data_IF_842537941456
#
_entry.id   IF_842537941456
#
_cell.length_a   1.000
_cell.length_b   1.000
_cell.length_c   1.000
_cell.angle_alpha   90.00
_cell.angle_beta   90.00
_cell.angle_gamma   90.00
#
_symmetry.space_group_name_H-M   'P 1'
#
loop_
_entity.id
_entity.type
_entity.pdbx_description
1 polymer ?
#
# COMPACT_ATOMS: atom_id res chain seq x y z
N UNK A 1 7.75 0.88 -10.44
CA UNK A 1 7.26 1.62 -9.18
C UNK A 1 7.94 1.22 -8.11
N UNK A 2 8.54 1.51 -7.21
CA UNK A 2 8.87 1.07 -5.50
C UNK A 2 7.69 1.80 -4.68
N UNK A 3 7.65 1.15 -3.97
CA UNK A 3 6.52 1.28 -2.75
C UNK A 3 6.37 2.62 -2.15
N UNK A 4 7.77 3.64 -2.79
CA UNK A 4 7.68 4.82 -1.88
C UNK A 4 7.26 5.31 -3.01
N UNK A 5 7.73 5.31 -3.98
CA UNK A 5 6.71 5.96 -5.43
C UNK A 5 5.44 5.81 -5.49
N UNK A 6 4.98 4.54 -5.39
CA UNK A 6 3.76 4.12 -4.86
C UNK A 6 2.64 5.41 -4.16
N UNK A 7 3.06 5.22 -2.85
CA UNK A 7 3.15 6.18 -2.04
C UNK A 7 2.72 7.57 -2.35
N UNK A 8 3.54 8.07 -2.37
CA UNK A 8 3.74 9.44 -3.26
C UNK A 8 2.86 10.46 -4.18
N UNK A 9 2.59 8.80 -4.96
CA UNK A 9 1.66 9.33 -6.28
C UNK A 9 0.19 9.42 -5.66
N UNK A 10 -0.49 8.01 -4.86
CA UNK A 10 -1.33 8.22 -4.46
C UNK A 10 -2.01 9.69 -3.26
N UNK A 11 -0.50 9.89 -2.42
CA UNK A 11 -1.00 10.87 -1.79
C UNK A 11 -0.91 12.20 -2.37
N UNK A 12 -0.49 12.33 -3.82
CA UNK A 12 -0.61 13.79 -4.58
C UNK A 12 -2.33 13.82 -5.19
N UNK A 13 -3.05 12.26 -4.87
CA UNK A 13 -4.25 12.36 -5.64
C UNK A 13 -5.19 12.21 -4.47
N UNK A 14 -4.91 12.84 -3.32
CA UNK A 14 -5.36 13.32 -1.99
C UNK A 14 -6.04 11.93 -1.65
N UNK A 15 -5.05 10.67 -1.46
CA UNK A 15 -5.60 9.77 -0.69
C UNK A 15 -4.31 9.02 0.23
N UNK A 16 -4.89 9.05 1.53
CA UNK A 16 -4.11 8.84 2.66
C UNK A 16 -4.39 7.52 3.00
N UNK A 17 -3.41 6.45 3.04
CA UNK A 17 -2.93 5.25 3.31
C UNK A 17 -3.98 4.67 4.58
N UNK A 18 -4.41 4.10 4.72
CA UNK A 18 -5.24 3.54 5.80
C UNK A 18 -5.02 2.24 6.18
N UNK A 19 -4.59 1.60 5.59
CA UNK A 19 -3.76 0.16 6.35
C UNK A 19 -3.42 -0.96 5.10
N UNK A 20 -2.59 -1.58 5.34
CA UNK A 20 -1.89 -2.73 4.45
C UNK A 20 -2.56 -4.13 4.50
N UNK A 21 -3.14 -5.29 3.59
CA UNK A 21 -3.11 -6.22 3.45
C UNK A 21 -2.06 -7.01 2.95
N UNK A 22 -1.99 -8.08 3.81
CA UNK A 22 -0.76 -8.90 2.79
C UNK A 22 -1.69 -9.59 2.11
N UNK A 23 -0.59 -9.00 0.52
CA UNK A 23 -1.94 -10.28 -0.60
C UNK A 23 -0.92 -11.48 -0.75
N UNK A 24 0.53 -11.34 -0.88
CA UNK A 24 1.87 -12.97 -0.92
C UNK A 24 2.60 -12.28 0.31
N UNK A 25 3.06 -14.08 0.71
CA UNK A 25 4.01 -13.82 1.67
C UNK A 25 4.86 -15.32 1.26
N UNK A 26 5.99 -15.46 1.23
CA UNK A 26 6.92 -16.61 0.76
C UNK A 26 7.14 -16.98 2.07
N UNK A 27 6.16 -18.60 1.75
CA UNK A 27 5.99 -19.48 3.05
C UNK A 27 7.40 -20.16 3.62
N UNK A 28 8.39 -20.35 2.91
CA UNK A 28 9.73 -20.44 3.40
C UNK A 28 10.36 -19.77 4.59
N UNK A 29 9.66 -18.50 4.42
CA UNK A 29 10.52 -17.64 5.45
C UNK A 29 9.42 -16.63 6.17
N UNK A 30 8.27 -16.42 5.63
CA UNK A 30 7.34 -15.71 6.15
C UNK A 30 7.48 -14.52 5.25
N UNK A 31 8.37 -13.99 4.50
CA UNK A 31 8.35 -12.92 3.82
C UNK A 31 7.40 -11.93 3.33
N UNK A 32 7.25 -11.04 4.01
CA UNK A 32 5.57 -10.63 2.33
C UNK A 32 6.40 -9.97 1.35
N UNK A 33 5.97 -10.28 0.05
CA UNK A 33 6.35 -9.55 -1.30
C UNK A 33 5.03 -9.35 -1.51
N UNK A 34 3.70 -9.00 -1.37
CA UNK A 34 3.05 -8.35 -1.96
C UNK A 34 1.82 -8.31 -0.92
N UNK A 35 1.71 -6.45 -0.75
CA UNK A 35 0.30 -5.99 -0.14
C UNK A 35 -0.21 -5.42 -1.08
N UNK A 36 -1.72 -4.87 -0.91
CA UNK A 36 -2.92 -4.42 -1.08
C UNK A 36 -2.76 -3.11 0.00
N UNK A 37 -2.51 -2.09 -0.49
CA UNK A 37 -2.79 -1.00 0.64
C UNK A 37 -4.09 -0.48 0.21
N UNK A 38 -4.96 -0.13 1.19
CA UNK A 38 -6.23 0.89 1.79
C UNK A 38 -5.82 1.79 1.67
N UNK A 39 -6.90 2.87 0.90
CA UNK A 39 -6.52 4.47 1.28
C UNK A 39 -8.28 5.12 0.94
N UNK A 40 -8.15 5.92 2.15
CA UNK A 40 -9.22 6.65 2.15
C UNK A 40 -9.07 8.34 1.18
N UNK A 41 -9.86 8.87 0.39
CA UNK A 41 -10.09 9.99 -0.15
C UNK A 41 -10.60 10.75 1.00
N UNK A 42 -10.07 11.95 1.49
CA UNK A 42 -10.49 13.08 2.52
C UNK A 42 -12.32 13.46 1.56
N UNK A 43 -13.03 13.68 1.77
CA UNK A 43 -14.21 14.40 1.27
C UNK A 43 -13.69 15.63 2.05
N UNK A 44 -13.55 16.33 0.98
CA UNK A 44 -13.50 17.96 1.46
C UNK A 44 -14.16 18.61 2.44
#
# INVERSE_FOLDING_TARGET
MLIREALDLVDSLGFTLSGLQPGFTDPRNGRMLQADGIFFRGSD
#
